data_IF_608867405467
#
_entry.id   IF_608867405467
#
_cell.length_a   1.000
_cell.length_b   1.000
_cell.length_c   1.000
_cell.angle_alpha   90.00
_cell.angle_beta   90.00
_cell.angle_gamma   90.00
#
_symmetry.space_group_name_H-M   'P 1'
#
loop_
_entity.id
_entity.type
_entity.pdbx_description
1 polymer ?
#
# COMPACT_ATOMS: atom_id res chain seq x y z
N UNK A 1 8.93 -14.72 -9.81
CA UNK A 1 8.79 -14.35 -8.52
C UNK A 1 10.12 -13.06 -8.74
N UNK A 2 9.64 -12.01 -8.22
CA UNK A 2 10.67 -11.21 -7.84
C UNK A 2 11.18 -10.87 -6.25
N UNK A 3 11.92 -10.39 -6.24
CA UNK A 3 13.13 -9.55 -5.18
C UNK A 3 11.81 -9.19 -4.04
N UNK A 4 11.00 -8.28 -4.04
CA UNK A 4 9.84 -7.34 -3.28
C UNK A 4 9.31 -8.73 -2.40
N UNK A 5 8.89 -9.71 -2.89
CA UNK A 5 8.25 -11.05 -2.29
C UNK A 5 8.83 -11.66 -1.23
N UNK A 6 10.44 -11.40 -1.34
CA UNK A 6 11.39 -11.91 0.00
C UNK A 6 11.41 -11.10 1.12
N UNK A 7 10.78 -9.52 1.00
CA UNK A 7 10.69 -9.02 2.20
C UNK A 7 9.82 -9.63 3.54
N UNK A 8 9.60 -9.69 4.24
CA UNK A 8 9.08 -9.28 5.74
C UNK A 8 8.67 -8.33 6.29
N UNK A 9 6.95 -8.32 6.02
CA UNK A 9 6.66 -7.39 7.12
C UNK A 9 6.75 -7.51 8.54
N UNK A 10 7.60 -6.41 8.87
CA UNK A 10 8.29 -6.26 10.18
C UNK A 10 7.93 -4.78 10.82
N UNK A 11 8.14 -4.54 12.13
CA UNK A 11 8.47 -3.13 12.45
C UNK A 11 10.20 -3.14 12.46
N UNK A 12 10.39 -1.18 12.36
CA UNK A 12 11.57 -1.27 12.85
C UNK A 12 12.39 -0.93 14.16
N UNK A 13 13.38 -0.74 14.47
CA UNK A 13 14.02 -0.69 15.98
C UNK A 13 15.01 0.38 15.60
N UNK A 14 14.36 1.72 15.42
CA UNK A 14 15.66 2.41 15.43
C UNK A 14 15.81 3.23 16.75
N UNK A 15 17.30 3.21 16.83
CA UNK A 15 17.21 4.03 18.52
C UNK A 15 17.30 5.54 17.77
N UNK A 16 16.35 6.22 19.44
CA UNK A 16 16.32 7.62 19.55
C UNK A 16 17.73 8.02 19.68
N UNK A 17 18.74 9.46 18.96
CA UNK A 17 19.20 9.54 19.25
C UNK A 17 19.54 10.83 20.25
N UNK A 18 20.80 10.97 21.06
CA UNK A 18 20.76 12.18 22.19
C UNK A 18 20.49 13.28 21.87
N UNK A 19 20.00 13.65 21.86
CA UNK A 19 19.34 15.25 21.65
C UNK A 19 19.00 15.92 22.76
N UNK A 20 19.90 17.21 22.69
CA UNK A 20 19.43 18.06 23.93
C UNK A 20 18.94 19.29 23.13
N UNK A 21 17.47 19.65 23.82
CA UNK A 21 16.70 20.49 23.53
C UNK A 21 16.63 21.53 24.28
N UNK A 22 15.88 22.65 23.67
CA UNK A 22 16.15 24.20 24.19
C UNK A 22 14.91 24.75 24.07
N UNK A 23 14.01 25.18 25.31
CA UNK A 23 12.71 26.03 25.81
C UNK A 23 12.47 27.15 24.78
N UNK A 24 11.39 27.44 24.19
CA UNK A 24 11.40 28.46 23.30
C UNK A 24 10.05 28.94 23.54
N UNK A 25 9.32 30.02 23.29
CA UNK A 25 8.53 31.16 23.48
C UNK A 25 6.86 30.39 23.63
N UNK A 26 6.66 28.66 23.04
CA UNK A 26 5.92 27.97 22.84
C UNK A 26 5.67 26.88 22.78
N UNK A 27 7.28 26.59 22.97
CA UNK A 27 7.28 25.10 22.97
C UNK A 27 8.74 24.45 24.23
N UNK A 28 8.41 24.04 25.53
CA UNK A 28 9.26 23.51 26.18
C UNK A 28 10.11 22.49 25.25
N UNK A 29 11.44 22.17 25.76
CA UNK A 29 12.02 21.24 25.51
C UNK A 29 12.13 19.82 26.07
N UNK A 30 10.92 19.49 27.12
CA UNK A 30 10.20 17.98 27.31
C UNK A 30 9.29 17.93 26.76
N UNK A 31 8.18 18.98 26.14
CA UNK A 31 7.46 18.68 24.72
C UNK A 31 8.25 18.34 23.42
N UNK A 32 9.59 19.08 23.37
CA UNK A 32 10.00 18.63 22.12
C UNK A 32 10.64 17.61 22.18
N UNK A 33 10.89 16.87 23.18
CA UNK A 33 11.43 15.42 23.76
C UNK A 33 10.48 14.22 23.76
N UNK A 34 8.92 15.05 24.14
CA UNK A 34 7.92 13.94 23.55
C UNK A 34 7.68 14.12 22.42
N UNK A 35 8.02 15.23 21.74
CA UNK A 35 7.15 15.10 20.39
C UNK A 35 8.58 13.97 19.49
N UNK A 36 9.47 14.09 19.61
CA UNK A 36 10.31 13.52 19.24
C UNK A 36 10.54 12.02 19.20
N UNK A 37 10.25 11.30 20.89
CA UNK A 37 9.99 10.18 20.90
C UNK A 37 8.80 9.35 19.83
N UNK A 38 7.41 10.19 20.07
CA UNK A 38 6.18 10.05 19.61
C UNK A 38 6.78 9.92 17.91
N UNK A 39 7.62 10.42 16.83
CA UNK A 39 8.15 10.42 16.01
C UNK A 39 8.81 9.20 15.37
N UNK A 40 9.67 8.96 16.64
CA UNK A 40 10.66 7.50 16.23
C UNK A 40 9.53 6.44 16.43
N UNK A 41 8.67 6.30 17.31
CA UNK A 41 7.47 5.77 17.68
C UNK A 41 7.13 5.34 15.90
N UNK A 42 6.94 6.29 15.91
CA UNK A 42 5.55 6.60 14.27
C UNK A 42 6.31 5.67 13.03
N UNK A 43 7.78 5.88 13.18
CA UNK A 43 8.38 5.71 11.94
C UNK A 43 8.85 3.83 12.55
N UNK A 44 8.71 3.73 13.48
CA UNK A 44 9.29 2.06 14.15
C UNK A 44 8.06 1.34 13.64
N UNK A 45 6.59 2.48 13.72
CA UNK A 45 5.73 1.67 13.19
C UNK A 45 5.41 1.64 12.13
N UNK A 46 6.20 2.02 10.65
CA UNK A 46 5.68 2.64 9.52
C UNK A 46 4.45 3.61 9.43
N UNK A 47 4.40 4.63 10.44
CA UNK A 47 3.63 5.40 9.73
C UNK A 47 2.21 5.12 10.30
N UNK A 48 1.80 3.89 11.67
CA UNK A 48 0.54 3.92 11.84
C UNK A 48 0.38 4.96 12.54
N UNK A 49 -1.75 4.87 12.03
CA UNK A 49 -1.98 6.06 12.51
C UNK A 49 -2.13 6.68 13.95
N UNK A 50 -2.49 5.57 15.03
CA UNK A 50 -2.46 5.36 16.33
C UNK A 50 -1.13 6.13 16.90
N UNK A 51 -0.11 6.00 16.07
CA UNK A 51 1.44 6.65 17.01
C UNK A 51 1.35 8.02 15.72
N UNK A 52 0.52 8.30 15.02
CA UNK A 52 0.55 9.99 14.78
C UNK A 52 -0.39 10.31 15.91
N UNK A 53 0.47 10.76 16.63
CA UNK A 53 -0.21 11.83 17.84
C UNK A 53 -0.33 13.24 17.48
N UNK A 54 -1.27 14.06 18.89
CA UNK A 54 -1.54 15.65 18.42
C UNK A 54 -0.64 16.52 17.79
N UNK A 55 0.65 16.25 19.30
CA UNK A 55 1.48 16.90 19.25
C UNK A 55 3.11 16.76 17.78
N UNK A 56 2.58 16.13 17.29
CA UNK A 56 3.55 15.99 15.92
C UNK A 56 2.82 16.30 14.51
N UNK A 57 1.33 16.29 14.78
CA UNK A 57 0.46 16.77 13.65
C UNK A 57 0.86 18.97 14.29
N UNK A 58 0.57 18.94 15.20
CA UNK A 58 0.71 20.58 15.72
C UNK A 58 2.13 21.07 15.51
N UNK A 59 2.86 20.40 15.03
CA UNK A 59 4.58 21.07 15.09
C UNK A 59 4.62 21.03 13.74
N UNK A 60 4.26 19.85 12.51
CA UNK A 60 4.00 19.82 11.58
C UNK A 60 3.56 21.40 10.94
N UNK A 61 2.19 21.12 11.23
CA UNK A 61 1.57 22.65 10.83
C UNK A 61 1.77 24.09 11.36
N UNK A 62 2.14 23.99 12.59
CA UNK A 62 2.15 25.56 13.20
C UNK A 62 4.12 25.90 12.82
N UNK A 63 4.73 24.92 12.76
CA UNK A 63 6.02 24.69 12.84
C UNK A 63 7.13 24.51 11.65
N UNK A 64 6.42 23.75 10.49
CA UNK A 64 7.09 23.40 9.50
C UNK A 64 7.08 23.12 8.50
N UNK A 65 5.87 24.59 8.43
CA UNK A 65 5.14 24.99 6.85
C UNK A 65 3.96 24.30 7.08
N UNK A 66 3.83 22.72 6.96
CA UNK A 66 2.46 21.88 6.19
C UNK A 66 1.24 22.56 6.10
N UNK A 67 0.56 22.55 5.21
CA UNK A 67 -0.81 22.74 5.25
C UNK A 67 -1.61 21.88 6.74
N UNK A 68 -2.37 23.26 7.37
CA UNK A 68 -3.19 22.71 7.85
C UNK A 68 -4.24 21.93 7.29
N UNK A 69 -4.39 20.95 7.34
CA UNK A 69 -6.09 20.09 7.34
C UNK A 69 -7.20 20.58 8.20
N UNK A 70 -8.43 20.35 7.67
CA UNK A 70 -9.54 20.23 8.65
C UNK A 70 -9.34 19.84 10.22
N UNK A 71 -8.78 18.53 10.13
CA UNK A 71 -8.68 17.98 11.68
C UNK A 71 -7.08 17.31 11.15
N UNK A 72 -6.76 16.59 12.37
CA UNK A 72 -5.00 16.03 12.37
C UNK A 72 -5.12 14.65 11.38
N UNK A 73 -7.04 14.00 10.87
CA UNK A 73 -7.04 12.92 10.31
C UNK A 73 -7.03 12.89 8.75
N UNK A 74 -7.51 14.32 8.22
CA UNK A 74 -7.17 14.70 7.02
C UNK A 74 -5.70 14.79 6.42
N UNK A 75 -5.07 15.43 7.76
CA UNK A 75 -3.71 16.01 7.07
C UNK A 75 -3.17 14.36 7.29
N UNK A 76 -3.14 13.29 8.22
CA UNK A 76 -3.09 12.32 7.92
C UNK A 76 -2.99 11.48 6.63
N UNK A 77 -4.45 11.64 5.93
CA UNK A 77 -4.70 11.42 5.14
C UNK A 77 -4.06 11.54 3.70
N UNK A 78 -3.77 12.93 3.80
CA UNK A 78 -3.22 13.58 2.87
C UNK A 78 -1.51 13.06 2.34
N UNK A 79 -0.92 13.03 3.53
CA UNK A 79 0.58 12.87 3.70
C UNK A 79 0.98 11.32 4.35
N UNK A 80 0.26 10.18 4.38
CA UNK A 80 0.46 9.38 5.10
C UNK A 80 -0.74 8.13 4.07
N UNK A 81 -1.71 8.53 3.27
CA UNK A 81 -2.36 7.66 2.37
C UNK A 81 -1.77 6.15 1.79
N UNK A 82 -0.51 6.04 1.82
CA UNK A 82 0.16 4.77 1.47
C UNK A 82 0.64 3.92 2.74
N UNK A 83 1.29 4.59 3.58
CA UNK A 83 1.38 4.30 5.00
C UNK A 83 -0.08 3.62 5.71
N UNK A 84 -1.34 4.14 5.44
CA UNK A 84 -2.70 4.02 5.59
C UNK A 84 -2.98 2.60 5.07
N UNK A 85 -2.57 2.23 3.52
CA UNK A 85 -3.21 1.55 2.52
C UNK A 85 -2.33 0.24 3.41
N UNK A 86 -0.83 0.18 3.41
CA UNK A 86 -0.10 -0.65 4.06
C UNK A 86 -0.98 -1.22 5.69
N UNK A 87 -1.48 -0.59 6.49
CA UNK A 87 -1.79 -0.70 7.33
C UNK A 87 -3.08 -1.60 7.33
N UNK A 88 -3.68 -0.92 6.38
CA UNK A 88 -5.02 -1.62 6.06
C UNK A 88 -4.62 -3.59 5.89
N UNK A 89 -3.84 -3.16 4.92
CA UNK A 89 -3.41 -4.47 3.75
C UNK A 89 -3.09 -5.59 5.15
N UNK A 90 -1.81 -5.10 5.73
CA UNK A 90 -0.87 -6.18 6.48
C UNK A 90 -1.85 -5.92 7.80
N UNK A 91 -2.91 -5.57 8.55
CA UNK A 91 -3.22 -5.59 9.67
C UNK A 91 -5.03 -6.02 9.91
N UNK A 92 -5.10 -6.08 8.76
CA UNK A 92 -6.62 -5.91 8.13
C UNK A 92 -7.83 -5.49 9.20
N UNK A 93 -7.04 -4.06 9.02
CA UNK A 93 -8.08 -2.94 9.98
C UNK A 93 -9.44 -2.86 8.87
N UNK A 94 -10.37 -3.65 9.28
CA UNK A 94 -11.91 -3.04 8.45
C UNK A 94 -12.47 -2.09 8.31
N UNK A 95 -12.16 -1.32 8.67
CA UNK A 95 -12.96 0.17 8.53
C UNK A 95 -12.40 0.90 7.24
N UNK A 96 -13.38 1.05 6.12
CA UNK A 96 -13.31 1.51 5.27
C UNK A 96 -12.66 2.32 5.34
N UNK A 97 -11.21 3.38 4.76
CA UNK A 97 -10.74 4.57 4.95
C UNK A 97 -11.69 5.37 4.58
N UNK A 98 -11.88 6.69 5.83
CA UNK A 98 -12.30 8.31 5.40
C UNK A 98 -11.52 8.98 5.39
N UNK A 99 -11.77 10.23 4.33
CA UNK A 99 -10.67 11.46 4.84
C UNK A 99 -11.13 11.97 6.18
N UNK A 100 -12.25 11.73 6.93
CA UNK A 100 -12.18 11.90 8.56
C UNK A 100 -11.46 10.98 9.16
N UNK A 101 -11.57 9.82 8.90
CA UNK A 101 -10.96 8.85 9.61
C UNK A 101 -9.54 9.13 9.11
N UNK A 102 -8.87 9.92 8.51
CA UNK A 102 -7.22 9.90 7.96
C UNK A 102 -7.16 8.57 7.36
N UNK A 103 -7.79 8.19 6.79
CA UNK A 103 -6.97 7.23 5.31
C UNK A 103 -7.98 8.03 3.98
N UNK A 104 -7.40 8.73 3.57
CA UNK A 104 -7.41 8.79 2.05
C UNK A 104 -6.46 7.62 1.33
N UNK A 105 -7.72 6.81 0.96
CA UNK A 105 -7.20 5.43 0.16
C UNK A 105 -7.49 6.37 -1.26
N UNK A 106 -6.43 7.39 -2.29
CA UNK A 106 -6.72 7.13 -3.20
C UNK A 106 -6.42 5.93 -3.84
N UNK A 107 -6.81 6.10 -5.28
CA UNK A 107 -7.05 4.97 -5.98
C UNK A 107 -6.04 3.96 -5.81
N UNK A 108 -4.79 3.18 -5.06
CA UNK A 108 -3.95 2.42 -4.78
C UNK A 108 -4.55 1.35 -5.57
N UNK A 109 -3.45 0.68 -6.66
CA UNK A 109 -3.84 -0.70 -7.08
C UNK A 109 -4.13 -2.17 -6.15
N UNK A 110 -3.49 -1.79 -5.16
CA UNK A 110 -3.36 -2.51 -4.25
C UNK A 110 -4.65 -2.85 -3.15
N UNK A 111 -5.66 -3.85 -3.49
CA UNK A 111 -6.52 -4.05 -2.65
C UNK A 111 -6.74 -5.72 -2.66
N UNK A 112 -7.10 -6.11 -1.34
CA UNK A 112 -6.62 -7.33 -1.01
C UNK A 112 -6.35 -7.48 0.86
N UNK A 113 -6.55 -8.66 1.04
CA UNK A 113 -5.61 -9.13 2.38
C UNK A 113 -4.40 -10.08 2.20
N UNK A 114 -4.29 -10.56 1.19
CA UNK A 114 -2.84 -11.67 1.45
C UNK A 114 -2.01 -11.19 1.75
N UNK A 115 -0.57 -11.49 2.32
CA UNK A 115 0.85 -11.77 2.52
C UNK A 115 1.31 -11.10 1.45
N UNK A 116 1.15 -11.07 -0.13
CA UNK A 116 2.06 -10.97 -1.13
C UNK A 116 1.77 -9.32 -1.04
N UNK A 117 0.20 -8.57 -1.19
CA UNK A 117 -0.11 -7.64 -1.38
C UNK A 117 0.53 -6.71 -0.19
N UNK A 118 0.41 -7.43 1.21
CA UNK A 118 1.18 -6.59 2.32
C UNK A 118 2.41 -6.11 1.89
N UNK A 119 3.03 -7.26 1.35
CA UNK A 119 4.90 -6.98 0.95
C UNK A 119 5.06 -6.03 0.11
N UNK A 120 4.24 -5.94 -1.52
CA UNK A 120 3.68 -4.85 -2.02
C UNK A 120 3.83 -3.85 -2.07
N UNK A 121 2.69 -3.56 -0.72
CA UNK A 121 2.47 -2.19 -0.19
C UNK A 121 3.43 -1.56 1.31
N UNK A 122 4.06 -2.62 1.72
CA UNK A 122 5.04 -2.78 2.27
C UNK A 122 6.63 -1.87 1.89
N UNK A 123 6.56 -2.49 0.91
CA UNK A 123 7.82 -1.74 -0.27
C UNK A 123 7.82 -0.50 -0.82
N UNK A 124 6.27 -0.08 -0.95
CA UNK A 124 5.67 0.85 -1.52
C UNK A 124 5.76 2.00 -0.56
N UNK A 125 6.10 2.05 0.52
CA UNK A 125 6.57 3.13 1.57
C UNK A 125 8.11 3.45 1.36
N UNK A 126 9.27 2.74 0.37
CA UNK A 126 10.26 2.68 0.65
C UNK A 126 10.34 3.33 -0.89
N UNK A 127 9.58 3.11 -1.96
CA UNK A 127 8.98 4.21 -3.16
C UNK A 127 9.19 5.31 -3.03
N UNK A 128 7.79 5.28 -1.92
CA UNK A 128 6.93 6.79 -2.08
C UNK A 128 8.33 7.72 -1.17
N UNK A 129 8.94 7.50 -0.61
CA UNK A 129 10.15 8.16 0.18
C UNK A 129 11.00 8.58 -0.17
N UNK A 130 11.58 7.83 -1.53
CA UNK A 130 12.95 7.96 -2.21
C UNK A 130 12.55 8.18 -3.55
N UNK A 131 11.24 7.90 -4.08
CA UNK A 131 11.03 8.82 -5.42
C UNK A 131 9.76 9.74 -5.56
N UNK A 132 8.82 10.09 -5.17
CA UNK A 132 7.48 10.95 -4.78
C UNK A 132 7.67 12.11 -4.84
N UNK A 133 7.14 13.28 -5.36
CA UNK A 133 7.16 14.67 -4.78
C UNK A 133 5.76 14.69 -4.07
N UNK A 134 4.99 13.86 -3.78
CA UNK A 134 3.39 14.26 -2.97
C UNK A 134 3.61 12.89 -1.90
N UNK A 135 2.64 13.57 -1.32
CA UNK A 135 2.08 12.07 0.03
C UNK A 135 3.13 12.16 0.95
N UNK A 136 3.48 11.60 1.25
CA UNK A 136 5.23 10.55 1.85
C UNK A 136 5.97 11.00 1.71
N UNK A 137 6.18 11.33 0.16
CA UNK A 137 7.82 11.51 -0.38
C UNK A 137 8.06 13.31 -0.04
N UNK A 138 6.44 13.79 -0.34
CA UNK A 138 6.60 15.50 -0.26
C UNK A 138 6.90 15.64 1.11
N UNK A 139 6.52 15.18 2.38
CA UNK A 139 6.55 15.18 3.45
C UNK A 139 7.67 14.98 3.69
N UNK A 140 8.64 13.68 3.42
CA UNK A 140 9.51 13.80 3.91
C UNK A 140 10.81 14.42 3.12
N UNK A 141 10.37 15.34 1.76
CA UNK A 141 11.16 16.27 0.90
C UNK A 141 11.51 17.83 2.25
N UNK A 142 9.95 17.57 2.56
CA UNK A 142 10.28 19.07 3.54
C UNK A 142 11.15 19.10 4.55
N UNK A 143 11.34 17.81 5.21
CA UNK A 143 12.08 17.06 6.59
C UNK A 143 13.98 17.24 5.90
N UNK A 144 13.95 16.34 4.73
CA UNK A 144 15.46 16.33 4.23
C UNK A 144 15.94 17.51 3.55
N UNK A 145 15.06 18.40 3.09
CA UNK A 145 15.39 19.38 2.16
C UNK A 145 16.33 20.68 3.20
N UNK A 146 17.05 21.69 2.64
CA UNK A 146 17.29 22.82 2.91
C UNK A 146 16.21 23.84 3.37
N UNK A 147 15.11 24.46 3.16
CA UNK A 147 14.05 24.49 3.32
C UNK A 147 12.56 23.96 3.46
N UNK A 148 11.82 23.64 4.65
CA UNK A 148 10.63 23.01 5.11
C UNK A 148 9.59 23.51 4.24
N UNK A 149 8.26 22.91 4.34
CA UNK A 149 7.05 22.73 3.45
C UNK A 149 7.10 24.01 3.12
N UNK A 150 6.61 24.72 2.04
CA UNK A 150 6.71 26.15 1.23
C UNK A 150 7.53 27.30 1.91
N UNK A 151 8.79 26.70 1.93
CA UNK A 151 9.97 27.95 2.53
C UNK A 151 10.00 28.11 4.22
N UNK A 152 9.66 27.07 4.45
CA UNK A 152 9.49 27.32 6.25
C UNK A 152 11.15 27.28 6.78
N UNK A 153 11.13 28.24 7.72
CA UNK A 153 12.66 28.07 8.24
C UNK A 153 12.73 26.57 9.27
N UNK A 154 13.92 25.82 8.63
CA UNK A 154 13.84 24.53 9.59
C UNK A 154 14.91 24.83 10.41
N UNK A 155 15.84 25.72 10.41
CA UNK A 155 16.56 26.01 11.47
C UNK A 155 16.35 27.42 12.41
N UNK A 156 15.16 27.32 12.35
CA UNK A 156 14.16 28.74 13.77
C UNK A 156 14.35 28.22 15.08
N UNK A 157 13.52 28.84 15.57
CA UNK A 157 13.27 28.19 17.22
C UNK A 157 13.06 26.56 17.27
N UNK A 158 12.70 26.19 16.52
CA UNK A 158 12.15 24.73 16.82
C UNK A 158 13.39 23.72 15.89
N UNK A 159 14.37 24.33 15.75
CA UNK A 159 15.29 23.61 14.62
C UNK A 159 15.99 22.42 15.02
N UNK A 160 16.21 22.31 16.48
CA UNK A 160 16.99 21.26 17.48
C UNK A 160 15.94 20.11 17.10
N UNK A 161 14.84 20.41 17.39
CA UNK A 161 13.45 19.16 16.96
C UNK A 161 13.55 18.73 15.60
N UNK A 162 13.71 19.73 14.72
CA UNK A 162 13.81 19.73 13.27
C UNK A 162 14.66 18.52 13.11
N UNK A 163 15.56 18.85 13.25
CA UNK A 163 17.15 18.30 12.97
C UNK A 163 17.08 16.64 13.38
N UNK A 164 16.70 16.41 14.99
CA UNK A 164 16.69 15.53 15.52
C UNK A 164 15.60 14.07 14.71
N UNK A 165 14.27 15.43 14.27
CA UNK A 165 12.98 14.20 13.34
C UNK A 165 14.26 13.94 11.88
N UNK A 166 14.88 14.94 11.49
CA UNK A 166 15.76 14.72 9.74
C UNK A 166 16.24 13.73 10.18
N UNK A 167 17.21 13.49 11.63
CA UNK A 167 18.10 12.70 11.40
C UNK A 167 17.24 10.96 11.58
N UNK A 168 16.18 11.06 12.40
CA UNK A 168 15.41 9.92 12.44
C UNK A 168 15.37 8.85 11.44
N UNK A 169 14.28 9.93 10.58
CA UNK A 169 14.15 9.54 8.75
C UNK A 169 15.50 9.15 8.17
N UNK A 170 16.46 9.49 8.41
CA UNK A 170 17.86 8.86 7.91
C UNK A 170 17.84 7.61 8.18
N UNK A 171 17.81 7.34 9.88
CA UNK A 171 18.46 5.92 10.05
C UNK A 171 17.41 5.08 9.86
N UNK A 172 15.98 5.96 9.57
CA UNK A 172 14.76 4.64 9.14
C UNK A 172 15.24 4.70 7.79
N UNK A 173 15.75 5.41 6.58
CA UNK A 173 16.00 5.18 5.27
C UNK A 173 17.33 4.26 4.98
N UNK A 174 17.73 4.27 6.42
CA UNK A 174 19.08 2.87 6.65
C UNK A 174 18.62 1.48 6.80
N UNK A 175 17.70 1.51 7.65
CA UNK A 175 16.96 0.67 8.05
C UNK A 175 16.70 -0.51 6.62
N UNK A 176 15.91 0.78 6.24
CA UNK A 176 14.97 0.20 4.38
C UNK A 176 15.97 -0.36 3.57
N UNK A 177 17.19 0.05 3.38
CA UNK A 177 18.33 -0.24 2.74
C UNK A 177 18.66 -1.56 2.95
N UNK A 178 19.42 -1.48 4.15
CA UNK A 178 19.95 -2.99 4.84
C UNK A 178 18.72 -3.61 4.32
N UNK A 179 17.67 -3.64 4.53
CA UNK A 179 16.50 -4.85 4.53
C UNK A 179 16.07 -5.26 3.08
N UNK A 180 16.16 -4.47 2.39
CA UNK A 180 16.25 -4.36 0.72
C UNK A 180 17.25 -5.34 0.45
N UNK A 181 18.82 -5.08 0.70
CA UNK A 181 20.02 -5.27 0.30
C UNK A 181 19.97 -7.13 0.76
N UNK A 182 19.82 -7.38 1.93
CA UNK A 182 19.21 -8.63 2.38
C UNK A 182 18.54 -9.24 2.20
N UNK A 183 16.95 -8.77 1.36
CA UNK A 183 15.47 -9.75 0.74
C UNK A 183 16.09 -9.85 -1.31
N UNK A 184 17.14 -8.86 -1.30
CA UNK A 184 17.89 -9.30 -2.79
C UNK A 184 18.89 -10.32 -2.78
N UNK A 185 19.35 -10.03 -1.58
CA UNK A 185 20.73 -11.11 -1.30
C UNK A 185 19.73 -12.46 -1.63
N UNK A 186 19.06 -12.63 -0.36
CA UNK A 186 18.06 -13.97 -0.28
C UNK A 186 17.23 -14.11 -1.72
N UNK A 187 16.87 -13.00 -2.49
CA UNK A 187 16.45 -13.55 -3.42
C UNK A 187 17.46 -14.68 -4.94
N UNK A 188 18.53 -13.77 -4.88
CA UNK A 188 19.88 -14.45 -5.48
C UNK A 188 19.94 -15.53 -5.27
N UNK A 189 20.39 -15.96 -3.40
CA UNK A 189 20.49 -17.31 -3.44
C UNK A 189 19.39 -18.35 -3.85
N UNK A 190 18.32 -17.59 -3.53
CA UNK A 190 17.14 -18.45 -4.08
C UNK A 190 16.81 -18.67 -5.45
N UNK A 191 17.10 -17.36 -6.24
CA UNK A 191 16.94 -17.76 -8.09
C UNK A 191 17.92 -18.90 -8.33
N UNK A 192 19.24 -19.12 -7.87
CA UNK A 192 20.46 -20.00 -8.02
C UNK A 192 20.30 -21.71 -7.84
N UNK A 193 19.36 -21.26 -6.53
CA UNK A 193 19.22 -22.95 -5.86
C UNK A 193 18.26 -23.79 -7.32
N UNK A 194 19.22 -25.08 -7.66
CA UNK A 194 18.60 -25.67 -8.52
C UNK A 194 17.16 -26.67 -8.45
N UNK A 195 16.83 -27.07 -7.09
CA UNK A 195 15.99 -27.54 -6.84
C UNK A 195 14.73 -26.64 -6.83
N UNK A 196 15.05 -25.21 -6.21
CA UNK A 196 13.70 -24.29 -6.27
C UNK A 196 13.36 -24.01 -8.05
N UNK A 197 14.46 -23.77 -8.71
CA UNK A 197 14.33 -24.18 -10.66
C UNK A 197 13.31 -24.88 -10.68
N UNK A 198 13.57 -26.14 -10.40
CA UNK A 198 13.36 -27.75 -11.14
C UNK A 198 11.48 -27.87 -10.07
N UNK A 199 11.16 -27.06 -9.16
CA UNK A 199 10.03 -26.98 -8.16
C UNK A 199 9.19 -25.77 -8.97
N UNK A 200 10.18 -24.59 -9.59
CA UNK A 200 9.34 -23.40 -10.10
C UNK A 200 8.74 -24.11 -11.66
N UNK A 201 9.65 -24.86 -12.17
CA UNK A 201 8.88 -24.80 -13.43
C UNK A 201 7.83 -26.22 -13.64
N UNK A 202 8.04 -27.19 -12.71
CA UNK A 202 6.81 -28.09 -12.03
C UNK A 202 5.89 -27.51 -11.49
N UNK A 203 5.65 -26.25 -11.12
CA UNK A 203 4.69 -25.86 -10.36
C UNK A 203 3.76 -24.85 -11.80
N UNK A 204 4.63 -24.51 -12.79
CA UNK A 204 4.51 -23.38 -13.89
C UNK A 204 3.72 -24.49 -15.29
N UNK A 205 4.47 -25.69 -14.88
CA UNK A 205 3.79 -26.75 -15.84
C UNK A 205 2.16 -27.30 -15.48
N UNK A 206 2.24 -27.03 -13.99
CA UNK A 206 0.83 -27.68 -13.61
C UNK A 206 -0.06 -26.39 -14.16
N UNK A 207 0.48 -25.20 -13.30
CA UNK A 207 -0.59 -24.25 -13.87
C UNK A 207 -1.01 -23.60 -15.37
N UNK A 208 -0.40 -24.32 -16.40
CA UNK A 208 -0.17 -24.53 -17.65
C UNK A 208 -1.24 -25.55 -18.05
N UNK A 209 -1.16 -26.58 -17.32
CA UNK A 209 -2.25 -27.81 -17.99
C UNK A 209 -3.35 -27.61 -16.53
N UNK A 210 -3.15 -26.87 -16.33
CA UNK A 210 -4.60 -26.10 -15.26
C UNK A 210 -5.21 -25.41 -16.27
N UNK A 211 -4.74 -24.49 -16.58
CA UNK A 211 -5.02 -23.48 -17.97
C UNK A 211 -5.80 -24.19 -19.11
N UNK A 212 -4.97 -25.03 -19.73
CA UNK A 212 -5.46 -26.15 -20.98
C UNK A 212 -6.55 -26.79 -20.41
N UNK A 213 -6.92 -27.46 -19.13
CA UNK A 213 -8.07 -28.05 -18.96
C UNK A 213 -9.55 -26.91 -18.57
N UNK A 214 -9.20 -25.90 -18.18
CA UNK A 214 -10.42 -24.56 -17.81
C UNK A 214 -10.48 -24.49 -19.51
N UNK A 215 -9.72 -24.28 -20.51
CA UNK A 215 -10.30 -24.01 -21.87
C UNK A 215 -11.00 -24.66 -22.57
N UNK A 216 -10.18 -26.47 -22.57
CA UNK A 216 -11.31 -27.35 -23.38
C UNK A 216 -12.47 -27.54 -22.26
N UNK A 217 -12.88 -27.70 -21.10
CA UNK A 217 -14.08 -27.44 -20.43
C UNK A 217 -14.90 -26.15 -20.97
N UNK A 218 -14.18 -25.17 -21.40
CA UNK A 218 -15.19 -24.46 -21.63
C UNK A 218 -15.39 -24.46 -23.74
N UNK A 219 -14.90 -24.84 -24.01
CA UNK A 219 -14.67 -26.05 -25.69
C UNK A 219 -15.62 -26.61 -25.56
N UNK A 220 -15.96 -27.52 -24.65
CA UNK A 220 -17.04 -28.79 -24.49
C UNK A 220 -18.61 -28.01 -24.14
N UNK A 221 -18.23 -27.30 -23.14
CA UNK A 221 -19.32 -26.64 -22.77
C UNK A 221 -20.03 -25.84 -24.14
N UNK A 222 -19.43 -24.92 -25.12
CA UNK A 222 -20.08 -24.62 -26.06
C UNK A 222 -20.16 -25.42 -26.82
N UNK A 223 -19.66 -26.49 -27.28
CA UNK A 223 -20.01 -27.43 -27.85
C UNK A 223 -21.74 -27.96 -27.34
N UNK A 224 -21.61 -28.18 -26.45
CA UNK A 224 -23.08 -28.88 -25.66
C UNK A 224 -24.07 -27.71 -26.12
N UNK A 225 -23.79 -26.38 -25.75
CA UNK A 225 -24.39 -25.20 -26.03
C UNK A 225 -25.29 -25.64 -27.58
N UNK A 226 -23.99 -25.43 -28.62
CA UNK A 226 -24.22 -25.36 -29.98
C UNK A 226 -25.48 -27.10 -30.49
N UNK A 227 -24.85 -28.20 -29.80
CA UNK A 227 -25.71 -29.46 -30.02
C UNK A 227 -27.20 -29.55 -29.33
N UNK A 228 -27.21 -28.83 -27.79
CA UNK A 228 -28.47 -28.21 -27.72
C UNK A 228 -29.71 -26.94 -28.39
N UNK A 229 -28.33 -26.42 -29.49
CA UNK A 229 -29.29 -25.49 -30.46
C UNK A 229 -29.62 -26.09 -31.85
N UNK A 230 -29.40 -27.64 -31.70
CA UNK A 230 -30.38 -28.03 -32.78
C UNK A 230 -31.86 -28.29 -33.35
N UNK A 231 -32.04 -27.96 -34.47
CA UNK A 231 -33.21 -27.12 -34.33
C UNK A 231 -34.35 -27.81 -33.85
N UNK A 232 -35.70 -27.39 -32.93
CA UNK A 232 -36.62 -27.98 -32.76
C UNK A 232 -37.09 -28.42 -34.27
N UNK A 233 -36.97 -29.25 -34.65
CA UNK A 233 -38.19 -29.87 -35.93
C UNK A 233 -39.33 -29.30 -36.09
N UNK A 234 -39.63 -28.33 -37.02
CA UNK A 234 -40.77 -27.56 -37.45
C UNK A 234 -41.56 -28.43 -37.71
N UNK A 235 -42.00 -29.10 -36.29
CA UNK A 235 -43.79 -29.47 -36.93
C UNK A 235 -44.70 -28.35 -36.69
N UNK A 236 -44.45 -28.34 -38.22
CA UNK A 236 -45.96 -27.57 -39.06
C UNK A 236 -47.07 -28.20 -38.09
N UNK A 237 -47.80 -28.04 -37.27
CA UNK A 237 -49.17 -27.89 -36.59
C UNK A 237 -49.83 -27.57 -37.65
N UNK A 238 -49.87 -28.49 -38.42
CA UNK A 238 -51.30 -28.70 -39.56
C UNK A 238 -52.28 -28.67 -38.20
N UNK A 239 -53.18 -27.67 -38.70
CA UNK A 239 -53.94 -26.70 -37.18
C UNK A 239 -55.31 -27.83 -37.68
N UNK A 240 -56.30 -28.46 -37.05
CA UNK A 240 -57.50 -28.46 -37.55
C UNK A 240 -58.50 -28.14 -38.58
N UNK A 241 -58.17 -27.02 -38.70
CA UNK A 241 -58.91 -26.16 -39.99
C UNK A 241 -58.28 -26.37 -41.15
N UNK A 242 -57.50 -26.46 -41.27
CA UNK A 242 -56.62 -26.96 -43.10
C UNK A 242 -57.67 -27.82 -43.57
N UNK A 243 -58.69 -28.80 -43.26
CA UNK A 243 -59.47 -29.75 -43.27
C UNK A 243 -60.74 -29.45 -43.67
N UNK A 244 -61.00 -28.20 -43.17
CA UNK A 244 -62.58 -27.45 -43.11
C UNK A 244 -63.12 -26.73 -44.47
N UNK A 245 -62.40 -26.27 -45.45
CA UNK A 245 -62.51 -25.85 -46.83
C UNK A 245 -62.40 -26.53 -47.85
N UNK A 246 -62.30 -28.13 -47.67
CA UNK A 246 -62.92 -28.91 -48.84
C UNK A 246 -63.82 -29.42 -48.72
N UNK A 247 -64.87 -28.89 -48.06
CA UNK A 247 -66.27 -29.44 -48.29
C UNK A 247 -67.41 -28.80 -47.88
N UNK A 248 -66.87 -27.54 -48.75
CA UNK A 248 -68.52 -27.20 -49.04
C UNK A 248 -68.20 -26.35 -50.93
N UNK A 249 -69.32 -27.22 -51.93
CA UNK A 249 -69.55 -26.78 -53.47
C UNK A 249 -69.64 -25.01 -53.51
#
# INVERSE_FOLDING_TARGET
>A
MDARNFLKVKNFKIKEGSYTFEDVKFMSAIEKKKIYKGFVSFLNNHFKHTNFIKSIYQHCHLHCGFIAHYNINGFYGEYFSTAATFQKIAFNVEKQPSEYDGYYVGGTAYTGTDSLMAKHAFYRLYEELTSSKEGLGDFYEAFSGRRGYMGASMNGDYGDLNTAIKEAFRSYLEEWEEFITKAMSDFETFSKDEETKRLQSQKDEALAQVKAFQQKALELEAQLVEKQQIPKQLYVQSTLFDFIDEEVA
#
